data_IF_343776642978
#
_entry.id   IF_343776642978
#
_cell.length_a   1.000
_cell.length_b   1.000
_cell.length_c   1.000
_cell.angle_alpha   90.00
_cell.angle_beta   90.00
_cell.angle_gamma   90.00
#
_symmetry.space_group_name_H-M   'P 1'
#
loop_
_entity.id
_entity.type
_entity.pdbx_description
1 polymer ?
#
# COMPACT_ATOMS: atom_id res chain seq x y z
N UNK A 1 25.35 -63.93 42.89
CA UNK A 1 25.40 -63.17 41.94
C UNK A 1 23.59 -62.66 41.86
N UNK A 2 23.29 -61.59 42.48
CA UNK A 2 22.17 -61.45 41.77
C UNK A 2 21.60 -60.22 41.48
N UNK A 3 21.50 -60.37 40.01
CA UNK A 3 21.00 -59.05 39.20
C UNK A 3 19.32 -58.38 39.36
N UNK A 4 19.23 -57.14 40.08
CA UNK A 4 18.44 -56.47 40.20
C UNK A 4 17.83 -55.42 38.92
N UNK A 5 16.65 -55.92 38.52
CA UNK A 5 15.87 -55.26 37.15
C UNK A 5 15.59 -54.37 37.85
N UNK A 6 15.82 -52.94 37.50
CA UNK A 6 15.05 -51.66 37.84
C UNK A 6 14.28 -51.47 37.26
N UNK A 7 12.94 -51.01 37.56
CA UNK A 7 11.86 -51.32 36.38
C UNK A 7 11.72 -49.85 36.24
N UNK A 8 11.64 -49.28 35.24
CA UNK A 8 11.44 -48.10 34.56
C UNK A 8 10.06 -47.82 35.00
N UNK A 9 9.39 -46.51 35.41
CA UNK A 9 7.98 -45.98 36.05
C UNK A 9 7.50 -45.57 34.72
N UNK A 10 6.18 -46.01 34.34
CA UNK A 10 5.36 -45.67 33.20
C UNK A 10 5.11 -44.22 33.57
N UNK A 11 5.30 -43.42 32.11
CA UNK A 11 4.98 -42.13 31.77
C UNK A 11 3.55 -41.93 31.71
N UNK A 12 2.74 -41.14 33.22
CA UNK A 12 1.72 -41.41 32.80
C UNK A 12 0.82 -40.21 32.05
N UNK A 13 0.60 -40.26 30.72
CA UNK A 13 -0.14 -39.62 29.71
C UNK A 13 -1.38 -38.33 30.61
N UNK A 14 -0.79 -37.21 30.56
CA UNK A 14 -1.80 -36.52 31.53
C UNK A 14 -2.57 -36.21 30.34
N UNK A 15 -3.92 -36.33 30.53
CA UNK A 15 -4.92 -36.58 29.68
C UNK A 15 -5.18 -34.85 29.90
N UNK A 16 -5.03 -34.03 28.84
CA UNK A 16 -5.53 -32.82 28.90
C UNK A 16 -7.21 -32.54 28.59
N UNK A 17 -7.92 -32.43 29.49
CA UNK A 17 -9.25 -32.19 29.67
C UNK A 17 -9.69 -31.43 28.84
N UNK A 18 -10.46 -31.23 27.97
CA UNK A 18 -11.17 -30.48 26.74
C UNK A 18 -11.56 -29.81 28.07
N UNK A 19 -11.10 -28.39 28.42
CA UNK A 19 -11.93 -27.32 29.24
C UNK A 19 -12.96 -26.69 28.50
N UNK A 20 -14.36 -26.76 28.71
CA UNK A 20 -15.11 -26.47 27.98
C UNK A 20 -15.46 -25.00 27.91
N UNK A 21 -15.43 -24.38 27.13
CA UNK A 21 -14.81 -22.48 26.75
C UNK A 21 -15.89 -22.20 27.39
N UNK A 22 -16.31 -21.94 28.77
CA UNK A 22 -17.05 -20.89 29.30
C UNK A 22 -16.13 -19.90 29.32
N UNK A 23 -16.14 -18.47 28.50
CA UNK A 23 -16.11 -17.52 28.70
C UNK A 23 -15.64 -16.64 30.08
N UNK A 24 -14.28 -16.59 30.60
CA UNK A 24 -14.31 -16.01 31.48
C UNK A 24 -14.49 -14.89 31.68
N UNK A 25 -14.58 -14.66 33.18
CA UNK A 25 -15.35 -12.72 33.29
C UNK A 25 -14.03 -11.94 32.43
N UNK A 26 -13.19 -11.54 32.41
CA UNK A 26 -12.50 -11.37 31.85
C UNK A 26 -12.32 -11.36 30.49
N UNK A 27 -12.43 -12.41 29.57
CA UNK A 27 -13.16 -12.42 28.31
C UNK A 27 -14.55 -12.03 27.99
N UNK A 28 -15.17 -11.67 28.66
CA UNK A 28 -16.69 -10.96 29.19
C UNK A 28 -16.56 -9.72 29.05
N UNK A 29 -15.77 -9.30 30.25
CA UNK A 29 -15.37 -7.50 29.78
C UNK A 29 -14.44 -7.15 28.61
N UNK A 30 -13.48 -7.97 27.88
CA UNK A 30 -12.96 -7.64 26.88
C UNK A 30 -13.60 -7.56 25.59
N UNK A 31 -14.95 -8.79 26.30
CA UNK A 31 -15.72 -8.44 24.59
C UNK A 31 -16.78 -7.47 24.49
N UNK A 32 -17.26 -6.75 25.71
CA UNK A 32 -17.95 -6.05 26.00
C UNK A 32 -17.73 -4.49 25.30
N UNK A 33 -15.82 -3.94 25.77
CA UNK A 33 -15.02 -3.31 25.02
C UNK A 33 -15.14 -3.10 23.32
N UNK A 34 -14.77 -4.23 23.30
CA UNK A 34 -14.70 -4.73 21.63
C UNK A 34 -15.86 -4.37 20.46
N UNK A 35 -17.01 -4.89 21.51
CA UNK A 35 -18.52 -4.62 20.52
C UNK A 35 -18.67 -3.19 20.12
N UNK A 36 -18.17 -2.03 20.63
CA UNK A 36 -18.43 -0.77 19.47
C UNK A 36 -18.42 -1.22 18.35
N UNK A 37 -16.07 -1.20 18.37
CA UNK A 37 -15.75 -1.41 17.30
C UNK A 37 -16.26 -2.37 16.45
N UNK A 38 -16.56 -3.30 17.36
CA UNK A 38 -16.81 -4.83 16.20
C UNK A 38 -18.43 -4.72 15.48
N UNK A 39 -19.29 -4.15 16.13
CA UNK A 39 -20.51 -3.40 15.23
C UNK A 39 -20.65 -2.41 14.25
N UNK A 40 -19.37 -1.32 14.49
CA UNK A 40 -18.73 -0.33 13.60
C UNK A 40 -17.77 -1.19 12.37
N UNK A 41 -17.03 -1.98 12.58
CA UNK A 41 -16.65 -3.07 11.83
C UNK A 41 -17.58 -3.61 10.74
N UNK A 42 -18.58 -4.36 10.88
CA UNK A 42 -19.72 -4.97 10.06
C UNK A 42 -20.72 -4.16 9.69
N UNK A 43 -20.89 -3.25 10.23
CA UNK A 43 -22.07 -2.02 9.19
C UNK A 43 -21.11 -1.34 8.43
N UNK A 44 -19.95 -1.00 8.78
CA UNK A 44 -19.62 -0.41 7.66
C UNK A 44 -17.96 -0.91 6.92
N UNK A 45 -17.80 -1.54 7.09
CA UNK A 45 -16.78 -2.98 6.59
C UNK A 45 -17.48 -3.86 5.72
N UNK A 46 -17.81 -4.67 7.07
CA UNK A 46 -18.21 -6.60 6.74
C UNK A 46 -19.30 -6.50 5.37
N UNK A 47 -20.51 -5.86 5.51
CA UNK A 47 -21.54 -5.74 4.92
C UNK A 47 -21.55 -5.05 3.69
N UNK A 48 -21.46 -3.87 3.73
CA UNK A 48 -20.84 -3.19 2.29
C UNK A 48 -19.72 -4.18 1.19
N UNK A 49 -19.01 -4.76 2.06
CA UNK A 49 -17.84 -5.85 1.43
C UNK A 49 -18.71 -6.85 0.66
N UNK A 50 -19.45 -7.29 1.61
CA UNK A 50 -20.16 -8.70 1.42
C UNK A 50 -21.43 -8.26 -0.10
N UNK A 51 -22.08 -7.27 0.08
CA UNK A 51 -23.21 -6.38 -0.87
C UNK A 51 -22.57 -5.98 -2.18
N UNK A 52 -20.99 -5.55 -2.11
CA UNK A 52 -20.58 -5.60 -3.23
C UNK A 52 -19.99 -6.82 -3.71
N UNK A 53 -19.43 -8.04 -3.34
CA UNK A 53 -19.96 -9.05 -3.55
C UNK A 53 -20.82 -10.16 -4.44
N UNK A 54 -21.88 -9.65 -3.58
CA UNK A 54 -22.85 -9.98 -4.40
C UNK A 54 -23.15 -9.23 -5.13
N UNK A 55 -23.15 -8.18 -5.71
CA UNK A 55 -23.22 -7.10 -6.51
C UNK A 55 -23.01 -7.69 -7.76
N UNK A 56 -21.26 -8.09 -7.41
CA UNK A 56 -20.78 -8.55 -8.79
C UNK A 56 -21.25 -9.29 -9.58
N UNK A 57 -22.17 -10.35 -9.03
CA UNK A 57 -22.77 -11.22 -10.17
C UNK A 57 -24.27 -10.49 -10.79
N UNK A 58 -24.28 -9.42 -10.11
CA UNK A 58 -25.40 -8.67 -10.79
C UNK A 58 -25.21 -7.83 -12.00
N UNK A 59 -26.26 -6.99 -13.04
CA UNK A 59 -26.02 -6.04 -13.68
C UNK A 59 -26.70 -4.91 -13.05
N UNK A 60 -26.73 -4.95 -12.02
CA UNK A 60 -26.80 -3.59 -11.41
C UNK A 60 -26.33 -2.44 -11.79
N UNK A 61 -27.90 -1.61 -11.41
CA UNK A 61 -27.66 -0.21 -12.48
C UNK A 61 -27.95 1.02 -11.04
N UNK A 62 -27.14 1.70 -10.97
CA UNK A 62 -26.93 2.49 -9.76
C UNK A 62 -28.43 3.87 -10.09
N UNK A 63 -28.57 4.09 -11.34
CA UNK A 63 -29.82 5.10 -11.18
C UNK A 63 -30.98 4.47 -11.16
N UNK A 64 -31.24 2.70 -11.67
CA UNK A 64 -32.37 2.18 -12.05
C UNK A 64 -32.70 1.68 -10.55
N UNK A 65 -31.63 1.57 -9.63
CA UNK A 65 -31.74 0.84 -8.22
C UNK A 65 -32.10 -0.38 -8.71
N UNK A 66 -32.16 -0.85 -9.89
CA UNK A 66 -32.74 -2.52 -10.02
C UNK A 66 -31.43 -3.62 -10.29
N UNK A 67 -31.61 -4.78 -10.51
CA UNK A 67 -30.46 -5.74 -11.01
C UNK A 67 -31.02 -6.68 -11.15
N UNK A 68 -30.56 -7.63 -11.84
CA UNK A 68 -30.75 -9.22 -12.07
C UNK A 68 -29.69 -9.94 -11.95
N UNK A 69 -29.41 -11.48 -11.40
CA UNK A 69 -28.76 -11.76 -11.25
C UNK A 69 -28.22 -12.48 -12.68
N UNK A 70 -26.94 -12.29 -13.01
CA UNK A 70 -26.29 -12.82 -14.18
C UNK A 70 -24.99 -13.56 -14.36
N UNK A 71 -24.84 -14.30 -13.15
CA UNK A 71 -23.56 -14.93 -12.62
C UNK A 71 -22.67 -14.11 -12.62
N UNK A 72 -21.29 -14.80 -13.77
CA UNK A 72 -20.05 -14.82 -13.97
C UNK A 72 -20.31 -13.83 -15.46
N UNK A 73 -21.09 -13.38 -15.99
CA UNK A 73 -21.08 -12.25 -17.15
C UNK A 73 -19.93 -11.12 -16.37
N UNK A 74 -20.63 -10.36 -15.46
CA UNK A 74 -19.04 -9.00 -15.58
C UNK A 74 -17.62 -9.62 -15.69
N UNK A 75 -17.06 -10.92 -14.87
CA UNK A 75 -15.77 -11.39 -14.90
C UNK A 75 -15.55 -11.60 -16.48
N UNK A 76 -16.50 -12.21 -17.43
CA UNK A 76 -16.35 -12.74 -18.71
C UNK A 76 -16.10 -10.83 -19.33
N UNK A 77 -17.03 -10.52 -18.96
CA UNK A 77 -17.12 -9.02 -20.16
C UNK A 77 -15.56 -8.22 -19.59
N UNK A 78 -15.28 -7.93 -18.18
CA UNK A 78 -13.83 -7.37 -17.75
C UNK A 78 -12.55 -8.45 -18.26
N UNK A 79 -13.07 -9.98 -18.59
CA UNK A 79 -11.57 -10.60 -19.32
C UNK A 79 -11.44 -9.88 -20.70
N UNK A 80 -12.36 -9.13 -21.27
CA UNK A 80 -12.48 -8.71 -22.57
C UNK A 80 -12.52 -7.51 -22.87
N UNK A 81 -12.69 -6.87 -21.63
CA UNK A 81 -12.12 -5.09 -21.98
C UNK A 81 -11.16 -4.78 -22.17
N UNK A 82 -11.00 -4.30 -23.47
CA UNK A 82 -9.48 -3.72 -23.68
C UNK A 82 -9.42 -2.31 -22.58
N UNK A 83 -10.43 -1.86 -22.54
CA UNK A 83 -9.95 -0.52 -21.35
C UNK A 83 -9.48 -1.24 -19.74
N UNK A 84 -10.15 -2.52 -19.00
CA UNK A 84 -9.53 -2.98 -18.00
C UNK A 84 -7.92 -3.39 -18.12
N UNK A 85 -7.82 -4.07 -19.20
CA UNK A 85 -6.37 -4.25 -19.23
C UNK A 85 -5.43 -2.75 -19.55
N UNK A 86 -5.85 -1.83 -20.44
CA UNK A 86 -5.04 -0.74 -20.31
C UNK A 86 -5.20 -0.32 -18.93
N UNK A 87 -5.95 0.10 -18.58
CA UNK A 87 -6.13 0.55 -16.92
C UNK A 87 -5.28 -0.61 -16.40
N UNK A 88 -5.67 -1.92 -15.93
CA UNK A 88 -4.69 -2.17 -15.39
C UNK A 88 -2.73 -2.37 -15.37
N UNK A 89 -2.64 -2.23 -17.18
CA UNK A 89 -1.45 -1.74 -17.18
C UNK A 89 -0.59 -0.32 -16.61
N UNK A 90 -1.46 0.39 -17.10
CA UNK A 90 -1.06 1.90 -16.29
C UNK A 90 -0.77 1.58 -14.96
N UNK A 91 -1.66 0.94 -14.20
CA UNK A 91 -1.59 1.05 -12.63
C UNK A 91 -0.24 -0.18 -12.34
N UNK A 92 -0.15 -1.03 -12.66
CA UNK A 92 1.40 -1.21 -12.67
C UNK A 92 2.23 -1.01 -13.16
N UNK A 93 2.92 0.38 -14.16
CA UNK A 93 3.67 0.83 -14.83
C UNK A 93 3.37 1.70 -13.33
N UNK A 94 2.61 2.80 -12.55
CA UNK A 94 2.68 3.64 -12.03
C UNK A 94 3.27 2.75 -10.58
N UNK A 95 2.48 1.67 -9.85
CA UNK A 95 2.81 0.44 -9.00
C UNK A 95 4.59 0.72 -8.84
N UNK A 96 4.84 -0.29 -9.53
CA UNK A 96 6.29 -0.07 -9.95
C UNK A 96 7.52 0.82 -9.84
N UNK A 97 6.88 1.94 -10.48
CA UNK A 97 7.75 3.34 -10.19
C UNK A 97 7.51 3.76 -8.51
N UNK A 98 6.34 3.97 -8.16
CA UNK A 98 5.99 4.69 -6.80
C UNK A 98 6.69 3.89 -6.12
N UNK A 99 6.58 2.58 -5.61
CA UNK A 99 7.13 1.84 -5.03
C UNK A 99 8.46 1.69 -5.51
N UNK A 100 9.18 1.36 -6.11
CA UNK A 100 10.74 1.32 -6.38
C UNK A 100 11.30 2.41 -5.85
N UNK A 101 10.82 3.80 -6.73
CA UNK A 101 11.74 5.52 -5.77
C UNK A 101 11.27 5.35 -4.31
N UNK A 102 10.07 5.34 -4.39
CA UNK A 102 9.87 5.33 -2.90
C UNK A 102 10.52 4.78 -1.62
N UNK A 103 10.75 3.62 -1.99
CA UNK A 103 11.03 2.63 -1.01
C UNK A 103 12.52 2.89 -0.73
N UNK A 104 13.45 3.07 -2.08
CA UNK A 104 14.95 3.27 -1.59
C UNK A 104 15.30 4.81 -1.19
N UNK A 105 14.09 6.24 -1.80
CA UNK A 105 14.18 7.26 -0.82
C UNK A 105 14.29 7.12 0.51
N UNK A 106 12.92 5.99 0.80
CA UNK A 106 12.63 6.01 2.22
C UNK A 106 13.65 5.75 3.25
N UNK A 107 14.00 4.36 2.45
CA UNK A 107 15.56 3.87 3.43
C UNK A 107 16.69 4.69 3.42
N UNK A 108 17.10 5.58 2.24
CA UNK A 108 18.25 6.03 2.56
C UNK A 108 18.00 7.48 3.33
N UNK A 109 16.52 8.11 3.79
CA UNK A 109 16.23 9.01 4.58
C UNK A 109 16.21 8.17 5.42
N UNK A 110 15.64 7.21 6.24
CA UNK A 110 15.44 6.68 7.17
C UNK A 110 16.98 6.25 8.01
N UNK A 111 18.29 5.60 7.11
CA UNK A 111 19.25 5.72 7.32
C UNK A 111 20.13 6.73 7.77
N UNK A 112 19.79 7.70 7.13
CA UNK A 112 20.48 8.66 7.30
C UNK A 112 19.44 9.82 8.48
N UNK A 113 18.62 9.86 8.74
CA UNK A 113 17.79 10.39 10.32
C UNK A 113 18.82 9.54 11.31
N UNK A 114 18.70 7.98 11.00
CA UNK A 114 19.55 7.53 11.98
C UNK A 114 20.68 7.62 12.28
N UNK A 115 21.91 7.91 11.88
CA UNK A 115 23.24 8.28 11.85
C UNK A 115 23.27 9.80 11.88
N UNK A 116 23.08 10.88 11.69
CA UNK A 116 23.10 11.96 11.58
C UNK A 116 22.28 12.87 12.07
N UNK A 117 21.28 12.73 12.75
CA UNK A 117 19.93 13.65 13.64
C UNK A 117 19.22 13.07 13.78
N UNK A 118 19.21 13.39 15.60
CA UNK A 118 17.83 12.96 16.80
C UNK A 118 16.73 13.87 16.09
N UNK A 119 17.12 15.07 16.07
CA UNK A 119 15.95 15.97 15.65
C UNK A 119 14.76 15.80 15.82
N UNK A 120 13.88 16.00 16.14
CA UNK A 120 12.05 15.94 15.85
C UNK A 120 11.98 17.30 14.78
N UNK A 121 12.68 18.15 15.13
CA UNK A 121 12.55 19.70 14.12
C UNK A 121 12.39 18.30 12.81
N UNK A 122 13.98 18.13 12.59
CA UNK A 122 14.05 17.23 11.22
C UNK A 122 12.71 16.12 10.82
N UNK A 123 12.71 15.41 11.69
CA UNK A 123 11.57 14.37 11.52
C UNK A 123 10.29 15.28 11.30
N UNK A 124 9.40 15.85 11.92
CA UNK A 124 8.43 16.85 11.62
C UNK A 124 8.62 17.16 10.37
N UNK A 125 9.60 18.10 9.92
CA UNK A 125 9.71 18.72 8.69
C UNK A 125 9.19 17.52 7.33
N UNK A 126 10.07 16.63 7.52
CA UNK A 126 10.02 15.15 6.86
C UNK A 126 8.52 14.39 6.70
N UNK A 127 7.55 14.76 7.45
CA UNK A 127 6.72 14.34 7.04
C UNK A 127 5.35 15.30 7.10
N UNK A 128 5.27 16.72 7.08
CA UNK A 128 4.79 17.88 6.58
C UNK A 128 4.19 17.48 5.37
N UNK A 129 4.65 16.96 4.41
CA UNK A 129 4.23 16.29 2.86
C UNK A 129 2.50 15.65 3.08
N UNK A 130 3.12 14.51 3.90
CA UNK A 130 1.99 13.87 3.95
C UNK A 130 0.50 13.97 4.35
N UNK A 131 0.93 14.80 5.33
CA UNK A 131 -0.35 16.01 6.42
C UNK A 131 -1.50 16.71 5.04
N UNK A 132 -0.72 16.85 3.85
CA UNK A 132 -1.41 17.84 2.87
C UNK A 132 -2.63 16.82 2.20
N UNK A 133 -3.74 16.97 2.28
CA UNK A 133 -5.17 16.58 1.48
C UNK A 133 -4.67 16.20 0.20
N UNK A 134 -4.93 14.37 -0.48
CA UNK A 134 -4.62 14.30 -1.60
C UNK A 134 -5.18 15.54 -2.70
N UNK A 135 -6.31 15.61 -2.65
CA UNK A 135 -6.96 16.71 -3.41
C UNK A 135 -6.15 18.24 -3.53
N UNK A 136 -5.89 18.70 -2.40
CA UNK A 136 -5.56 19.67 -2.04
C UNK A 136 -4.09 19.81 -2.94
N UNK A 137 -3.03 18.72 -2.65
CA UNK A 137 -1.84 18.36 -3.21
C UNK A 137 -2.20 18.48 -4.80
N UNK A 138 -3.33 17.79 -4.76
CA UNK A 138 -2.86 17.20 -6.44
C UNK A 138 -3.18 19.09 -7.15
N UNK A 139 -3.93 19.39 -6.76
CA UNK A 139 -4.41 21.22 -7.37
C UNK A 139 -3.40 22.05 -7.13
N UNK A 140 -2.35 22.12 -6.59
CA UNK A 140 -0.96 22.55 -6.07
C UNK A 140 0.02 22.08 -6.91
N UNK A 141 0.42 20.67 -7.43
CA UNK A 141 0.92 20.36 -8.19
C UNK A 141 0.29 21.07 -9.83
N UNK A 142 -0.78 20.53 -10.02
CA UNK A 142 -1.34 20.70 -11.21
C UNK A 142 -1.33 22.41 -11.59
N UNK A 143 -1.22 23.21 -10.59
CA UNK A 143 -0.99 25.02 -10.86
C UNK A 143 0.49 24.76 -10.74
N UNK A 144 1.74 24.14 -10.40
CA UNK A 144 2.77 24.73 -10.15
C UNK A 144 3.69 23.93 -11.43
N UNK A 145 3.17 22.97 -12.32
CA UNK A 145 3.61 21.71 -13.35
C UNK A 145 2.55 22.88 -14.50
N UNK A 146 1.82 23.57 -14.33
CA UNK A 146 0.96 23.93 -15.49
C UNK A 146 2.13 24.63 -16.69
N UNK A 147 2.15 23.68 -18.05
CA UNK A 147 2.57 24.23 -19.79
C UNK A 147 2.99 25.93 -19.08
N UNK A 148 2.48 26.80 -19.36
CA UNK A 148 2.25 28.23 -19.34
C UNK A 148 2.82 29.10 -18.25
N UNK A 149 2.00 28.86 -17.28
CA UNK A 149 2.05 29.60 -15.97
C UNK A 149 2.89 28.81 -14.64
N UNK A 150 2.94 28.02 -15.00
CA UNK A 150 3.81 26.65 -13.41
C UNK A 150 5.41 27.13 -13.77
N UNK A 151 5.51 27.62 -11.91
CA UNK A 151 6.59 27.92 -11.87
C UNK A 151 7.76 26.69 -12.18
N UNK A 152 7.81 25.33 -12.06
CA UNK A 152 8.63 24.85 -12.03
C UNK A 152 8.76 24.89 -14.25
N UNK A 153 7.83 24.98 -15.06
CA UNK A 153 8.34 25.09 -16.69
C UNK A 153 9.42 26.84 -16.74
N UNK A 154 8.61 27.54 -15.72
CA UNK A 154 9.26 29.02 -15.63
C UNK A 154 11.37 28.81 -15.41
N UNK A 155 10.98 27.94 -14.62
CA UNK A 155 12.32 27.26 -13.87
C UNK A 155 13.38 26.42 -14.85
N UNK A 156 12.69 25.26 -15.42
CA UNK A 156 12.86 24.98 -16.76
C UNK A 156 13.37 25.84 -17.76
N UNK A 157 12.76 26.24 -17.97
CA UNK A 157 13.33 27.58 -19.10
C UNK A 157 14.57 28.16 -19.18
N UNK A 158 14.53 29.01 -18.16
CA UNK A 158 15.72 29.91 -17.32
C UNK A 158 16.98 28.96 -17.03
N UNK A 159 16.99 27.42 -17.41
CA UNK A 159 18.04 27.07 -17.46
C UNK A 159 18.21 25.75 -18.83
N UNK A 160 17.06 26.73 -19.79
CA UNK A 160 17.37 26.23 -21.48
C UNK A 160 16.76 24.62 -21.35
N UNK A 161 16.14 24.54 -20.79
CA UNK A 161 14.86 23.36 -20.56
C UNK A 161 13.64 23.67 -21.21
N UNK A 162 13.35 23.28 -22.94
CA UNK A 162 11.96 23.63 -22.97
C UNK A 162 10.54 23.27 -22.29
N UNK A 163 10.17 23.74 -22.22
CA UNK A 163 8.22 23.55 -21.18
C UNK A 163 7.60 22.23 -21.55
N UNK A 164 7.93 21.17 -20.49
CA UNK A 164 7.44 20.19 -20.15
C UNK A 164 5.41 19.72 -20.02
N UNK A 165 5.16 19.03 -21.06
CA UNK A 165 3.46 19.04 -20.47
C UNK A 165 3.03 18.13 -19.43
N UNK A 166 4.14 17.53 -18.58
CA UNK A 166 3.99 16.97 -17.23
C UNK A 166 2.13 15.87 -17.60
N UNK A 167 1.66 16.93 -16.65
CA UNK A 167 0.08 15.67 -16.51
C UNK A 167 -0.88 16.21 -17.98
N UNK A 168 -0.35 16.47 -19.11
CA UNK A 168 -1.34 17.11 -20.48
C UNK A 168 -0.42 15.65 -21.33
N UNK A 169 1.11 15.47 -20.90
CA UNK A 169 1.61 14.55 -22.11
C UNK A 169 1.65 13.36 -21.52
N UNK A 170 1.37 12.19 -23.01
CA UNK A 170 0.72 11.15 -22.58
C UNK A 170 2.16 9.88 -21.82
N UNK A 171 3.29 10.05 -22.28
CA UNK A 171 4.22 9.83 -21.69
C UNK A 171 4.41 10.33 -20.06
N UNK A 172 4.60 11.57 -19.98
CA UNK A 172 4.69 12.18 -18.51
C UNK A 172 4.08 11.84 -17.50
N UNK A 173 2.32 11.91 -17.72
CA UNK A 173 1.63 11.98 -17.11
C UNK A 173 1.96 11.07 -15.83
N UNK A 174 1.90 10.23 -15.89
CA UNK A 174 2.19 8.39 -14.73
C UNK A 174 3.39 8.83 -13.94
N UNK A 175 5.02 9.33 -14.70
CA UNK A 175 5.86 9.50 -14.04
C UNK A 175 5.93 10.86 -13.37
N UNK A 176 5.29 11.62 -13.74
CA UNK A 176 4.73 12.59 -13.01
C UNK A 176 3.95 12.56 -11.74
N UNK A 177 2.74 11.92 -11.68
CA UNK A 177 1.99 11.52 -10.60
C UNK A 177 2.47 11.01 -9.43
N UNK A 178 3.59 9.90 -10.58
CA UNK A 178 4.63 8.55 -9.25
C UNK A 178 5.13 9.89 -8.38
N UNK A 179 6.01 10.74 -9.25
CA UNK A 179 6.60 11.86 -8.32
C UNK A 179 5.88 12.63 -7.24
N UNK A 180 4.94 13.35 -7.64
CA UNK A 180 4.25 13.53 -6.70
C UNK A 180 3.51 13.04 -5.51
N UNK A 181 3.59 11.79 -5.52
CA UNK A 181 3.10 10.91 -4.41
C UNK A 181 3.94 10.44 -3.71
N UNK A 182 5.10 10.24 -4.64
CA UNK A 182 6.82 9.76 -4.02
C UNK A 182 6.91 10.70 -3.36
N UNK A 183 7.20 12.31 -3.71
CA UNK A 183 7.32 13.66 -2.80
C UNK A 183 6.88 13.43 -1.31
N UNK A 184 5.21 13.16 -1.26
CA UNK A 184 4.35 13.50 -0.09
C UNK A 184 4.64 12.03 0.74
N UNK A 185 5.19 10.99 0.14
CA UNK A 185 4.68 9.88 1.15
C UNK A 185 6.34 9.20 1.55
N UNK A 186 7.45 9.53 0.65
CA UNK A 186 8.54 9.22 0.95
C UNK A 186 9.19 9.45 2.49
N UNK A 187 8.85 10.45 3.10
CA UNK A 187 8.69 11.05 4.82
C UNK A 187 8.36 10.14 5.33
N UNK A 188 6.70 9.84 5.17
CA UNK A 188 5.99 9.11 6.58
C UNK A 188 6.50 7.67 6.17
N UNK A 189 7.04 6.93 5.17
CA UNK A 189 7.94 5.97 4.42
C UNK A 189 9.00 5.71 5.80
N UNK A 190 10.27 6.50 5.35
CA UNK A 190 11.26 6.84 5.89
C UNK A 190 11.11 6.59 7.50
N UNK A 191 10.16 7.50 8.19
CA UNK A 191 10.17 7.66 10.24
C UNK A 191 8.99 5.97 10.40
N UNK A 192 8.62 5.67 9.14
CA UNK A 192 7.84 4.05 9.56
C UNK A 192 9.36 2.69 9.83
N UNK A 193 10.34 2.98 8.56
CA UNK A 193 11.71 2.38 8.71
C UNK A 193 12.71 2.85 9.94
N UNK A 194 12.71 3.93 9.89
CA UNK A 194 13.45 4.50 11.03
C UNK A 194 13.07 3.87 12.21
N UNK A 195 11.76 3.94 12.82
CA UNK A 195 11.22 2.80 13.92
C UNK A 195 11.97 1.43 13.95
N UNK A 196 11.84 0.89 12.51
CA UNK A 196 12.53 -0.21 12.80
C UNK A 196 14.22 -0.49 12.84
N UNK A 197 14.61 0.92 12.45
CA UNK A 197 16.52 0.86 12.64
C UNK A 197 16.30 1.12 14.19
N UNK A 198 15.63 2.32 14.73
CA UNK A 198 15.92 1.98 15.90
C UNK A 198 16.07 1.08 17.07
N UNK A 199 15.02 0.00 16.83
CA UNK A 199 14.73 -1.24 17.28
C UNK A 199 16.33 -2.31 17.31
N UNK A 200 17.51 -1.76 16.27
CA UNK A 200 18.52 -2.48 16.36
C UNK A 200 19.52 -2.58 17.06
N UNK A 201 20.33 -3.46 18.15
CA UNK A 201 20.99 -3.20 19.21
C UNK A 201 22.06 -2.52 18.65
N UNK A 202 22.66 -1.51 19.21
CA UNK A 202 23.69 -0.68 18.76
C UNK A 202 25.12 -2.13 18.67
N UNK A 203 25.04 -2.85 20.38
CA UNK A 203 26.02 -3.76 20.07
C UNK A 203 26.57 -4.69 18.60
N UNK A 204 25.35 -4.76 17.68
CA UNK A 204 25.81 -5.30 16.90
C UNK A 204 26.92 -4.69 15.95
N UNK A 205 26.58 -2.85 15.55
CA UNK A 205 27.09 -1.95 14.72
C UNK A 205 29.11 -2.02 15.55
N UNK A 206 28.29 -1.79 16.89
CA UNK A 206 30.49 -1.99 17.89
C UNK A 206 31.07 -3.46 17.72
N UNK A 207 30.58 -4.34 17.51
CA UNK A 207 30.84 -5.67 17.27
C UNK A 207 31.43 -5.73 15.57
N UNK A 208 30.50 -5.69 14.55
CA UNK A 208 31.24 -5.29 13.43
C UNK A 208 32.09 -4.35 12.91
N UNK A 209 32.16 -3.08 13.41
CA UNK A 209 33.35 -2.25 13.56
C UNK A 209 35.02 -2.58 14.38
N UNK A 210 34.58 -3.49 15.23
CA UNK A 210 36.13 -4.17 16.07
C UNK A 210 36.55 -4.95 14.97
N UNK A 211 35.57 -5.61 14.13
CA UNK A 211 36.16 -6.50 13.15
C UNK A 211 36.23 -5.78 11.46
N UNK A 212 36.38 -4.59 12.04
CA UNK A 212 36.62 -3.79 10.53
C UNK A 212 36.09 -3.58 9.66
N UNK A 213 34.92 -4.18 9.66
CA UNK A 213 33.57 -3.72 8.61
C UNK A 213 33.07 -2.33 8.18
N UNK A 214 33.28 -1.96 6.90
CA UNK A 214 32.53 -0.96 6.54
C UNK A 214 31.56 -0.52 6.57
N UNK A 215 30.97 0.88 6.61
CA UNK A 215 29.28 1.45 6.79
C UNK A 215 28.65 0.60 5.58
N UNK A 216 29.15 0.22 4.35
CA UNK A 216 28.15 -0.44 3.48
C UNK A 216 27.89 -1.97 3.69
N UNK A 217 29.26 -2.47 4.44
CA UNK A 217 29.06 -3.99 4.60
C UNK A 217 28.22 -4.17 5.77
N UNK A 218 28.00 -3.53 6.64
CA UNK A 218 27.20 -3.16 8.40
C UNK A 218 25.78 -2.92 7.44
N UNK A 219 25.43 -2.19 6.61
CA UNK A 219 23.99 -1.92 5.77
C UNK A 219 23.66 -2.84 5.25
N UNK A 220 24.55 -3.93 4.60
CA UNK A 220 24.09 -4.99 3.96
C UNK A 220 24.48 -6.26 4.46
N UNK A 221 24.82 -6.35 5.33
CA UNK A 221 24.99 -7.63 6.45
C UNK A 221 24.28 -7.60 7.63
N UNK A 222 24.10 -6.42 8.32
CA UNK A 222 23.20 -6.50 9.52
C UNK A 222 21.76 -5.47 9.10
N UNK A 223 21.76 -4.44 8.61
CA UNK A 223 20.99 -3.16 8.62
C UNK A 223 19.74 -4.00 8.10
N UNK A 224 19.82 -3.95 6.52
CA UNK A 224 19.01 -4.90 5.64
C UNK A 224 18.54 -6.04 6.05
N UNK A 225 19.03 -7.34 6.72
CA UNK A 225 18.25 -8.03 7.37
C UNK A 225 17.75 -7.83 8.17
N UNK A 226 18.08 -7.30 9.52
CA UNK A 226 17.72 -6.97 10.39
C UNK A 226 16.15 -6.47 9.84
N UNK A 227 16.25 -5.54 8.69
CA UNK A 227 14.87 -4.35 8.95
C UNK A 227 14.32 -5.27 8.21
N UNK A 228 14.35 -6.57 7.33
CA UNK A 228 13.30 -7.08 7.07
C UNK A 228 11.92 -6.97 7.19
N UNK A 229 11.48 -7.50 8.38
CA UNK A 229 10.24 -7.36 8.47
C UNK A 229 9.48 -6.13 8.72
N UNK A 230 10.23 -4.95 9.37
CA UNK A 230 9.52 -4.01 9.18
C UNK A 230 9.41 -3.40 7.78
N UNK A 231 10.33 -3.52 6.87
CA UNK A 231 10.52 -3.44 5.81
C UNK A 231 9.03 -4.05 4.60
N UNK A 232 8.93 -5.19 5.10
CA UNK A 232 8.12 -6.03 4.48
C UNK A 232 6.93 -5.33 4.65
N UNK A 233 6.45 -5.13 6.09
CA UNK A 233 5.12 -4.53 6.37
C UNK A 233 5.09 -3.24 5.42
N UNK A 234 5.76 -2.19 5.48
CA UNK A 234 5.91 -1.18 4.78
C UNK A 234 5.47 -1.28 3.56
N UNK A 235 6.55 -2.24 2.85
CA UNK A 235 6.42 -2.32 1.20
C UNK A 235 4.51 -3.00 1.01
N UNK A 236 4.03 -3.96 1.82
CA UNK A 236 2.82 -4.11 1.85
C UNK A 236 1.54 -3.00 1.62
N UNK A 237 1.77 -2.30 2.70
CA UNK A 237 1.38 -1.16 2.64
C UNK A 237 1.06 -0.13 1.84
N UNK A 238 2.72 0.36 1.50
CA UNK A 238 2.84 1.07 0.40
C UNK A 238 2.57 0.52 -1.12
N UNK A 239 2.06 -1.00 -1.64
CA UNK A 239 2.05 -1.47 -2.60
C UNK A 239 -0.04 -1.39 -2.59
N UNK A 240 -0.67 -1.79 -1.49
CA UNK A 240 -1.87 -1.59 -1.21
C UNK A 240 -2.35 -0.41 -1.88
N UNK A 241 -1.93 1.00 -0.77
CA UNK A 241 -1.85 2.26 -1.37
C UNK A 241 -1.71 2.87 -2.79
N UNK A 242 -0.69 2.36 -3.56
CA UNK A 242 0.03 2.18 -4.72
C UNK A 242 -1.33 2.03 -5.58
N UNK A 243 -1.52 0.53 -5.58
CA UNK A 243 -2.74 0.37 -6.38
C UNK A 243 -4.16 0.31 -6.05
N UNK A 244 -4.43 1.63 -4.99
CA UNK A 244 -6.14 2.58 -4.78
C UNK A 244 -5.16 4.02 -5.18
N UNK A 245 -4.04 3.96 -5.92
CA UNK A 245 -4.38 5.55 -6.00
C UNK A 245 -5.53 6.09 -6.89
N UNK A 246 -6.28 7.21 -6.71
CA UNK A 246 -7.40 7.61 -7.24
C UNK A 246 -7.38 9.13 -7.13
N UNK A 247 -7.19 9.76 -5.70
CA UNK A 247 -7.73 11.20 -5.95
C UNK A 247 -7.01 12.35 -6.53
N UNK A 248 -5.42 11.48 -6.57
CA UNK A 248 -4.19 12.80 -7.35
C UNK A 248 -4.48 12.70 -9.04
N UNK A 249 -4.64 11.31 -9.31
CA UNK A 249 -5.25 10.95 -10.94
C UNK A 249 -6.27 12.04 -11.03
N UNK A 250 -7.27 11.74 -10.65
CA UNK A 250 -8.93 12.05 -10.72
C UNK A 250 -8.69 13.49 -10.84
N UNK A 251 -7.98 14.42 -10.29
CA UNK A 251 -7.75 15.64 -9.80
C UNK A 251 -6.92 16.08 -10.63
N UNK A 252 -5.85 16.02 -11.03
CA UNK A 252 -4.59 16.09 -11.66
C UNK A 252 -4.83 16.37 -13.39
N UNK A 253 -5.72 15.41 -13.64
CA UNK A 253 -5.96 15.05 -15.15
C UNK A 253 -7.44 15.56 -15.76
N UNK A 254 -8.12 15.32 -14.55
CA UNK A 254 -9.61 15.82 -14.84
C UNK A 254 -10.18 17.72 -13.99
N UNK A 255 -8.95 17.71 -13.63
CA UNK A 255 -9.09 19.35 -13.51
C UNK A 255 -8.95 20.48 -14.43
N UNK A 256 -9.47 21.73 -14.54
CA UNK A 256 -9.91 22.49 -15.63
C UNK A 256 -10.13 22.34 -16.82
N UNK A 257 -11.18 21.32 -17.00
CA UNK A 257 -11.86 20.71 -17.97
C UNK A 257 -11.11 19.51 -18.82
N UNK A 258 -10.22 19.36 -18.40
CA UNK A 258 -9.46 17.87 -18.57
C UNK A 258 -10.96 16.70 -18.65
N UNK A 259 -10.13 15.86 -19.55
CA UNK A 259 -11.16 14.09 -18.89
C UNK A 259 -10.22 13.28 -18.07
N UNK A 260 -10.97 13.15 -17.05
CA UNK A 260 -10.48 12.07 -16.01
C UNK A 260 -9.64 10.90 -16.95
N UNK A 261 -8.52 10.43 -16.43
CA UNK A 261 -7.74 9.63 -16.96
C UNK A 261 -7.00 10.24 -18.10
N UNK A 262 -7.02 11.10 -18.36
CA UNK A 262 -5.45 12.08 -19.27
C UNK A 262 -5.71 12.04 -20.59
N UNK A 263 -4.89 12.18 -21.29
CA UNK A 263 -4.97 11.82 -23.05
C UNK A 263 -4.84 10.74 -23.37
N UNK A 264 -5.97 10.27 -24.40
CA UNK A 264 -5.63 8.80 -25.08
C UNK A 264 -5.56 7.78 -23.59
N UNK A 265 -6.25 7.81 -22.87
CA UNK A 265 -6.57 7.31 -21.13
C UNK A 265 -5.23 7.01 -20.90
N UNK A 266 -3.94 7.39 -21.07
CA UNK A 266 -2.99 7.26 -20.70
C UNK A 266 -2.60 7.15 -19.14
N UNK A 267 -3.35 7.83 -18.56
CA UNK A 267 -2.92 7.84 -16.73
C UNK A 267 -4.23 7.44 -16.32
N UNK A 268 -5.11 6.62 -16.71
CA UNK A 268 -6.45 5.65 -16.19
C UNK A 268 -6.40 4.85 -15.91
N UNK A 269 -5.69 5.13 -14.49
CA UNK A 269 -5.25 3.47 -13.31
C UNK A 269 -7.01 2.95 -12.99
N UNK A 270 -6.74 2.01 -12.68
CA UNK A 270 -7.51 0.78 -12.44
C UNK A 270 -9.06 0.94 -11.60
N UNK A 271 -8.30 1.73 -10.53
CA UNK A 271 -9.40 2.36 -9.40
C UNK A 271 -10.01 3.12 -9.51
N UNK A 272 -9.71 4.63 -10.92
CA UNK A 272 -10.36 5.36 -11.48
C UNK A 272 -11.32 4.86 -12.45
N UNK A 273 -11.12 3.52 -13.35
CA UNK A 273 -11.99 2.85 -13.96
C UNK A 273 -13.44 2.37 -13.21
N UNK A 274 -12.34 2.16 -11.96
CA UNK A 274 -14.14 1.69 -11.38
C UNK A 274 -15.27 2.46 -10.97
N UNK A 275 -14.61 3.81 -10.67
CA UNK A 275 -15.32 4.30 -10.28
C UNK A 275 -15.77 5.26 -11.35
N UNK A 276 -15.16 5.46 -12.45
CA UNK A 276 -16.12 5.84 -13.55
C UNK A 276 -16.93 4.89 -13.85
N UNK A 277 -17.09 3.39 -13.93
CA UNK A 277 -18.16 2.40 -14.14
C UNK A 277 -19.21 2.62 -13.23
N UNK A 278 -18.64 2.82 -11.86
CA UNK A 278 -19.94 3.01 -11.36
C UNK A 278 -20.70 4.20 -10.70
N UNK A 279 -19.72 5.33 -11.46
CA UNK A 279 -20.74 6.45 -11.31
C UNK A 279 -20.93 7.54 -12.34
N UNK A 280 -19.84 7.48 -13.25
CA UNK A 280 -20.13 7.94 -14.28
C UNK A 280 -21.30 6.94 -15.33
N UNK A 281 -20.55 5.68 -15.58
CA UNK A 281 -21.76 4.70 -16.36
C UNK A 281 -23.36 3.95 -15.20
N UNK A 282 -22.98 4.30 -14.22
CA UNK A 282 -24.02 4.05 -13.54
C UNK A 282 -24.14 2.10 -13.28
N UNK A 283 -22.82 1.50 -14.00
CA UNK A 283 -22.95 0.31 -14.04
C UNK A 283 -22.17 -0.24 -12.56
N UNK A 284 -23.22 -0.03 -11.50
CA UNK A 284 -22.44 -0.45 -10.33
C UNK A 284 -22.22 -2.44 -10.10
N UNK A 285 -22.78 -2.90 -10.99
CA UNK A 285 -22.53 -4.65 -10.70
C UNK A 285 -21.25 -4.47 -11.66
N UNK A 286 -20.91 -4.58 -12.75
CA UNK A 286 -19.97 -4.22 -13.31
C UNK A 286 -18.41 -3.79 -12.51
N UNK A 287 -18.42 -2.61 -11.74
CA UNK A 287 -17.53 -1.65 -11.44
C UNK A 287 -17.34 -3.03 -9.97
N UNK A 288 -18.33 -3.45 -9.42
CA UNK A 288 -18.37 -4.48 -7.98
C UNK A 288 -17.48 -5.53 -8.68
N UNK A 289 -17.41 -6.53 -9.55
CA UNK A 289 -16.59 -7.18 -10.44
C UNK A 289 -15.47 -6.84 -10.64
N UNK A 290 -14.84 -5.12 -11.16
CA UNK A 290 -13.69 -4.77 -11.26
C UNK A 290 -12.93 -4.67 -9.96
N UNK A 291 -13.75 -4.37 -8.71
CA UNK A 291 -13.00 -4.31 -7.24
C UNK A 291 -12.87 -5.87 -7.00
N UNK A 292 -13.43 -6.68 -6.80
CA UNK A 292 -13.62 -8.09 -6.49
C UNK A 292 -12.22 -8.23 -7.41
N UNK A 293 -11.97 -8.06 -8.46
CA UNK A 293 -10.72 -8.59 -9.63
C UNK A 293 -9.60 -7.46 -8.91
N UNK A 294 -9.62 -6.50 -8.59
CA UNK A 294 -8.34 -5.56 -7.86
C UNK A 294 -8.03 -6.47 -6.34
N UNK A 295 -9.34 -6.80 -5.43
CA UNK A 295 -8.89 -7.33 -4.30
C UNK A 295 -8.37 -8.57 -4.36
N UNK A 296 -8.55 -9.28 -4.81
CA UNK A 296 -8.06 -10.83 -5.52
C UNK A 296 -6.50 -10.78 -6.32
N UNK A 297 -6.14 -9.74 -7.02
CA UNK A 297 -4.79 -9.16 -7.35
C UNK A 297 -3.86 -8.57 -6.55
N UNK A 298 -4.11 -8.33 -5.60
CA UNK A 298 -4.13 -7.42 -3.94
C UNK A 298 -3.35 -8.33 -3.24
N UNK A 299 -4.33 -9.43 -3.24
CA UNK A 299 -4.25 -10.76 -2.45
C UNK A 299 -2.97 -11.63 -3.06
N UNK A 300 -2.78 -11.58 -3.67
CA UNK A 300 -1.96 -12.56 -4.42
C UNK A 300 -0.66 -12.14 -4.37
N UNK A 301 -0.68 -10.71 -4.67
CA UNK A 301 1.12 -9.80 -5.16
C UNK A 301 1.53 -10.02 -3.70
N UNK A 302 0.42 -9.23 -2.89
CA UNK A 302 0.95 -9.29 -1.21
C UNK A 302 1.27 -10.64 -0.79
N UNK A 303 0.42 -11.50 -1.43
CA UNK A 303 1.02 -12.95 -0.40
C UNK A 303 2.83 -13.16 -1.18
N UNK A 304 2.99 -13.06 -2.50
CA UNK A 304 3.80 -13.32 -2.92
C UNK A 304 5.08 -12.45 -2.44
N UNK A 305 4.90 -11.18 -2.26
CA UNK A 305 5.84 -10.27 -1.75
C UNK A 305 5.97 -10.50 0.01
N UNK A 306 5.07 -11.49 0.79
CA UNK A 306 5.35 -11.82 2.10
C UNK A 306 6.27 -12.97 2.20
N UNK A 307 5.98 -13.85 1.04
CA UNK A 307 6.78 -15.22 1.05
C UNK A 307 7.97 -14.63 0.83
N UNK A 308 8.30 -13.70 -0.54
CA UNK A 308 9.54 -13.41 -1.10
C UNK A 308 10.42 -12.96 0.00
N UNK A 309 9.67 -11.85 0.70
CA UNK A 309 10.40 -10.93 1.92
C UNK A 309 11.17 -11.72 3.51
N UNK A 310 9.97 -13.13 3.13
CA UNK A 310 10.37 -14.35 4.52
C UNK A 310 9.53 -13.97 5.85
N UNK A 311 8.66 -12.83 5.65
CA UNK A 311 7.90 -12.08 6.55
C UNK A 311 7.99 -12.25 8.11
N UNK A 312 7.71 -13.93 8.44
CA UNK A 312 7.54 -14.68 9.46
C UNK A 312 8.98 -14.84 10.58
N UNK A 313 9.95 -15.09 9.33
CA UNK A 313 11.47 -15.76 9.72
C UNK A 313 12.13 -14.24 10.74
N UNK A 314 11.98 -13.93 11.86
CA UNK A 314 12.97 -13.05 12.58
C UNK A 314 14.29 -13.91 12.38
N UNK A 315 15.48 -13.15 12.08
CA UNK A 315 16.24 -14.32 11.85
C UNK A 315 17.51 -13.98 13.88
N UNK A 316 16.90 -13.36 14.13
CA UNK A 316 16.60 -13.24 15.71
C UNK A 316 15.86 -14.64 16.98
N UNK A 317 15.39 -15.54 16.16
CA UNK A 317 14.95 -16.33 17.30
C UNK A 317 15.48 -17.75 16.98
#
# INVERSE_FOLDING_TARGET
MATTTVGRPAAARKRVAKRSARLTPETKVAALFLLPSFIGFVVFYAYPALRGFYLSFTDYNLLSQEGHWIGLQNYKGMLQDALFWNALGITFKYVVINIGIQTVLALAIAVLMHRLTQSIVVRSILVLPWLIPNVVLALLWMWMLDPNLGIVNHWLNAVGIPSQGFLGDEQQVIPTIAGINIWRNMGYTALLLFGGLVMIPKSFYEAASLDGASEWRMFRTITLPLLRPVLALVLVVTLIGSFQVFDTVQIATGGFGGAPGGPGNSSRVLYLYIFQQAFEFNALGYAAALSVGLILLLVIVAGIQMRLLRAGESDLA
#
